data_IF_256254673107
#
_entry.id   IF_256254673107
#
_cell.length_a   1.000
_cell.length_b   1.000
_cell.length_c   1.000
_cell.angle_alpha   90.00
_cell.angle_beta   90.00
_cell.angle_gamma   90.00
#
_symmetry.space_group_name_H-M   'P 1'
#
loop_
_entity.id
_entity.type
_entity.pdbx_description
1 polymer ?
#
# COMPACT_ATOMS: atom_id res chain seq x y z
N UNK A 1 49.08 -45.35 -17.14
CA UNK A 1 49.17 -44.25 -15.82
C UNK A 1 48.80 -43.51 -16.23
N UNK A 2 47.49 -43.30 -15.91
CA UNK A 2 46.67 -41.63 -16.55
C UNK A 2 46.03 -41.03 -15.19
N UNK A 3 46.59 -40.01 -14.78
CA UNK A 3 46.43 -39.07 -14.07
C UNK A 3 44.91 -38.13 -13.98
N UNK A 4 44.13 -38.83 -13.52
CA UNK A 4 42.94 -37.76 -13.52
C UNK A 4 42.63 -36.83 -12.74
N UNK A 5 42.90 -35.04 -13.11
CA UNK A 5 42.86 -34.36 -11.89
C UNK A 5 41.61 -34.03 -11.62
N UNK A 6 41.25 -33.72 -10.43
CA UNK A 6 39.62 -33.39 -10.28
C UNK A 6 40.16 -32.27 -9.47
N UNK A 7 39.14 -31.31 -10.23
CA UNK A 7 39.09 -29.56 -9.84
C UNK A 7 38.07 -29.69 -8.78
N UNK A 8 38.61 -29.34 -7.32
CA UNK A 8 37.79 -29.12 -6.28
C UNK A 8 37.40 -27.73 -6.55
N UNK A 9 35.95 -27.64 -6.65
CA UNK A 9 35.04 -26.64 -6.66
C UNK A 9 34.50 -25.50 -5.28
N UNK A 10 35.28 -24.74 -4.93
CA UNK A 10 35.90 -24.05 -3.12
C UNK A 10 34.37 -23.35 -3.72
N UNK A 11 33.23 -23.54 -2.91
CA UNK A 11 32.02 -22.82 -3.10
C UNK A 11 32.51 -21.41 -1.54
N UNK A 12 32.19 -20.41 -2.07
CA UNK A 12 32.26 -19.31 -1.34
C UNK A 12 31.17 -19.55 -0.39
N UNK A 13 31.09 -19.09 0.81
CA UNK A 13 29.70 -18.60 1.79
C UNK A 13 29.00 -17.25 1.60
N UNK A 14 28.27 -17.28 0.80
CA UNK A 14 27.41 -15.88 0.66
C UNK A 14 27.27 -14.96 1.67
N UNK A 15 28.17 -14.21 2.29
CA UNK A 15 28.17 -13.45 3.27
C UNK A 15 26.55 -12.73 3.35
N UNK A 16 26.10 -12.96 4.05
CA UNK A 16 24.51 -12.37 4.49
C UNK A 16 24.85 -11.43 5.71
N UNK A 17 24.50 -10.03 4.32
CA UNK A 17 25.19 -8.96 5.63
C UNK A 17 24.14 -8.67 6.30
N UNK A 18 23.68 -8.91 7.44
CA UNK A 18 22.80 -8.27 8.15
C UNK A 18 22.91 -7.06 8.59
N UNK A 19 21.88 -6.25 8.27
CA UNK A 19 21.70 -5.01 8.26
C UNK A 19 21.60 -5.07 10.06
N UNK A 20 22.53 -4.65 10.27
CA UNK A 20 22.72 -4.12 12.12
C UNK A 20 22.14 -2.90 11.94
N UNK A 21 20.83 -2.61 12.19
CA UNK A 21 20.28 -1.48 12.60
C UNK A 21 21.28 -0.97 13.76
N UNK A 22 21.85 0.51 13.83
CA UNK A 22 22.77 1.08 14.93
C UNK A 22 21.62 1.74 15.53
N UNK A 23 21.33 0.75 16.38
CA UNK A 23 20.51 0.91 17.80
C UNK A 23 21.25 2.42 18.74
N UNK A 24 21.14 3.49 19.07
CA UNK A 24 21.79 4.66 19.29
C UNK A 24 21.22 4.86 20.80
N UNK A 25 20.33 3.75 21.08
CA UNK A 25 19.41 4.22 22.65
C UNK A 25 20.78 3.22 23.10
N UNK A 26 20.77 3.26 24.11
CA UNK A 26 21.54 2.21 25.26
C UNK A 26 20.73 1.53 26.15
N UNK A 27 19.48 1.83 25.86
CA UNK A 27 18.03 1.18 26.44
C UNK A 27 17.81 -0.07 26.07
N UNK A 28 17.72 -1.47 26.57
CA UNK A 28 17.44 -2.59 26.10
C UNK A 28 15.91 -2.61 25.86
N UNK A 29 15.72 -2.80 24.28
CA UNK A 29 14.36 -3.17 24.20
C UNK A 29 14.08 -4.41 25.07
N UNK A 30 12.72 -4.59 25.71
CA UNK A 30 12.08 -5.76 26.25
C UNK A 30 11.76 -6.34 25.08
N UNK A 31 12.24 -7.09 24.43
CA UNK A 31 12.01 -8.10 23.28
C UNK A 31 11.31 -9.27 23.87
N UNK A 32 10.01 -9.93 23.68
CA UNK A 32 9.43 -11.15 24.29
C UNK A 32 10.38 -12.02 23.89
N UNK A 33 11.08 -13.02 24.71
CA UNK A 33 11.67 -14.36 23.94
C UNK A 33 10.83 -15.28 23.23
N UNK A 34 11.31 -15.58 22.27
CA UNK A 34 10.90 -15.79 20.81
C UNK A 34 11.05 -17.84 21.34
N UNK A 35 12.29 -17.89 22.22
CA UNK A 35 12.60 -19.56 22.42
C UNK A 35 11.29 -20.01 23.78
N UNK A 36 10.20 -19.30 24.17
CA UNK A 36 9.15 -19.47 24.89
C UNK A 36 8.16 -20.34 24.47
N UNK A 37 7.78 -20.06 23.34
CA UNK A 37 6.85 -20.93 22.24
C UNK A 37 7.33 -21.92 22.09
N UNK A 38 8.35 -22.72 22.34
CA UNK A 38 8.63 -23.69 21.49
C UNK A 38 8.83 -25.09 22.60
N UNK A 39 8.39 -25.04 23.83
CA UNK A 39 8.71 -26.00 25.04
C UNK A 39 8.12 -26.73 25.61
N UNK A 40 7.14 -27.31 24.70
CA UNK A 40 6.25 -28.52 24.80
C UNK A 40 6.42 -29.79 23.64
N UNK A 41 7.10 -30.73 24.04
CA UNK A 41 6.87 -31.98 22.92
C UNK A 41 5.14 -32.07 23.11
N UNK A 42 4.37 -31.89 22.07
CA UNK A 42 3.40 -32.36 22.02
C UNK A 42 2.96 -33.37 21.50
N UNK A 43 1.64 -34.44 22.07
CA UNK A 43 1.89 -36.30 21.93
C UNK A 43 1.68 -36.22 20.59
N UNK A 44 2.81 -35.93 19.86
CA UNK A 44 2.79 -36.44 17.78
C UNK A 44 2.35 -37.50 17.28
N UNK A 45 0.79 -38.18 18.02
CA UNK A 45 0.16 -39.02 17.55
C UNK A 45 -0.44 -38.61 16.49
N UNK A 46 -0.29 -38.97 15.05
CA UNK A 46 -1.26 -38.34 13.96
C UNK A 46 -2.57 -38.57 14.52
N UNK A 47 -3.32 -37.90 15.27
CA UNK A 47 -5.16 -37.58 15.43
C UNK A 47 -5.86 -36.95 13.99
N UNK A 48 -6.49 -38.11 13.67
CA UNK A 48 -7.31 -37.77 12.60
C UNK A 48 -8.35 -36.84 13.17
N UNK A 49 -7.94 -35.70 13.30
CA UNK A 49 -9.08 -34.41 13.28
C UNK A 49 -9.94 -34.51 11.88
N UNK A 50 -11.41 -35.13 12.79
CA UNK A 50 -12.80 -35.44 11.06
C UNK A 50 -12.84 -33.62 10.83
N UNK A 51 -12.79 -32.85 11.50
CA UNK A 51 -12.80 -31.68 11.26
C UNK A 51 -12.25 -30.47 11.89
N UNK A 52 -11.73 -30.14 10.57
CA UNK A 52 -10.56 -28.88 10.52
C UNK A 52 -11.33 -27.39 10.31
N UNK A 53 -12.08 -26.98 11.11
CA UNK A 53 -12.17 -25.26 10.79
C UNK A 53 -11.29 -24.51 10.30
N UNK A 54 -11.80 -24.03 8.49
CA UNK A 54 -11.02 -23.47 7.60
C UNK A 54 -10.26 -24.28 6.36
N UNK A 55 -9.93 -25.78 6.76
CA UNK A 55 -9.89 -26.48 5.15
C UNK A 55 -10.87 -27.04 4.83
N UNK A 56 -11.63 -27.55 5.81
CA UNK A 56 -13.03 -28.31 5.21
C UNK A 56 -13.55 -27.49 4.48
N UNK A 57 -14.95 -28.24 3.36
CA UNK A 57 -14.99 -27.04 2.19
C UNK A 57 -16.34 -27.21 2.57
N UNK A 58 -16.96 -27.18 4.10
CA UNK A 58 -18.37 -26.97 5.14
C UNK A 58 -17.95 -25.84 6.14
N UNK A 59 -18.15 -24.72 5.78
CA UNK A 59 -18.16 -23.53 6.64
C UNK A 59 -19.90 -23.64 7.41
N UNK A 60 -20.07 -24.22 8.55
CA UNK A 60 -21.24 -24.59 9.39
C UNK A 60 -21.26 -23.77 10.54
N UNK A 61 -21.91 -23.04 10.42
CA UNK A 61 -22.79 -21.88 11.14
C UNK A 61 -22.77 -23.03 12.94
N UNK A 62 -22.46 -22.55 13.84
CA UNK A 62 -22.55 -23.55 15.34
C UNK A 62 -23.78 -23.77 15.25
N UNK A 63 -24.36 -24.88 15.44
CA UNK A 63 -25.76 -25.32 15.64
C UNK A 63 -26.76 -25.54 14.68
N UNK A 64 -26.18 -24.95 13.37
CA UNK A 64 -27.10 -25.06 12.03
C UNK A 64 -26.81 -26.17 11.31
N UNK A 65 -27.73 -27.16 10.90
CA UNK A 65 -27.43 -28.31 10.15
C UNK A 65 -27.47 -28.10 8.64
N UNK A 66 -27.94 -26.76 8.39
CA UNK A 66 -27.84 -26.14 6.74
C UNK A 66 -26.90 -25.99 6.37
N UNK A 67 -25.90 -26.61 5.43
CA UNK A 67 -25.30 -26.43 4.54
C UNK A 67 -24.90 -24.84 4.19
N UNK A 68 -24.15 -23.76 4.08
CA UNK A 68 -23.86 -22.80 3.56
C UNK A 68 -23.89 -22.45 2.58
N UNK A 69 -24.95 -21.76 1.94
CA UNK A 69 -24.97 -21.31 0.71
C UNK A 69 -23.43 -20.51 -0.16
N UNK A 70 -22.83 -21.71 -1.06
CA UNK A 70 -21.74 -20.91 -1.47
C UNK A 70 -22.29 -20.29 -2.83
N UNK A 71 -21.41 -19.06 -3.28
CA UNK A 71 -21.84 -18.45 -4.62
C UNK A 71 -21.96 -19.75 -5.74
N UNK A 72 -22.72 -19.32 -6.54
CA UNK A 72 -22.42 -20.50 -8.05
C UNK A 72 -21.48 -19.97 -8.36
N UNK A 73 -20.56 -20.99 -8.44
CA UNK A 73 -19.41 -21.49 -9.59
C UNK A 73 -19.62 -20.56 -10.79
N UNK A 74 -18.51 -19.27 -10.82
CA UNK A 74 -18.18 -18.49 -12.36
C UNK A 74 -17.81 -18.93 -12.83
N UNK A 75 -17.62 -19.74 -14.19
CA UNK A 75 -16.66 -19.32 -15.25
C UNK A 75 -16.25 -18.61 -15.72
N UNK A 76 -14.70 -18.31 -15.61
CA UNK A 76 -14.03 -17.32 -15.81
C UNK A 76 -13.10 -17.81 -17.65
N UNK A 77 -13.94 -16.31 -18.68
CA UNK A 77 -12.94 -17.45 -20.20
C UNK A 77 -12.22 -16.61 -19.75
N UNK A 78 -10.57 -17.09 -20.01
CA UNK A 78 -9.10 -16.03 -19.74
C UNK A 78 -8.84 -16.18 -21.00
N UNK A 79 -9.50 -16.27 -22.19
CA UNK A 79 -8.83 -16.28 -23.63
C UNK A 79 -9.99 -15.40 -24.53
N UNK A 80 -10.79 -14.78 -23.62
CA UNK A 80 -11.95 -13.27 -24.19
C UNK A 80 -11.12 -12.58 -25.21
N UNK A 81 -11.24 -12.05 -25.81
CA UNK A 81 -10.60 -11.23 -26.48
C UNK A 81 -10.26 -9.77 -26.07
N UNK A 82 -10.83 -8.95 -25.02
CA UNK A 82 -10.59 -8.09 -24.30
C UNK A 82 -9.11 -8.67 -23.23
N UNK A 83 -8.99 -9.94 -23.03
CA UNK A 83 -8.08 -10.22 -22.40
C UNK A 83 -6.54 -10.82 -22.89
N UNK A 84 -7.17 -11.35 -24.14
CA UNK A 84 -6.13 -11.64 -24.98
C UNK A 84 -5.07 -10.71 -25.72
N UNK A 85 -6.44 -9.54 -25.62
CA UNK A 85 -5.64 -7.90 -26.29
C UNK A 85 -4.73 -7.22 -25.46
N UNK A 86 -5.18 -7.59 -23.75
CA UNK A 86 -4.75 -6.76 -23.15
C UNK A 86 -2.96 -6.38 -23.33
N UNK A 87 -2.58 -5.63 -22.93
CA UNK A 87 -1.02 -4.58 -23.15
C UNK A 87 -1.07 -4.22 -24.38
N UNK A 88 -1.44 -4.92 -25.80
CA UNK A 88 -1.70 -4.65 -27.02
C UNK A 88 -1.35 -3.19 -27.49
N UNK A 89 -0.01 -2.63 -27.85
CA UNK A 89 0.24 -0.96 -28.13
C UNK A 89 0.70 -0.04 -26.68
N UNK A 90 1.06 -1.07 -25.18
CA UNK A 90 1.52 -0.04 -24.42
C UNK A 90 2.89 0.22 -24.86
N UNK A 91 3.89 -0.59 -25.77
CA UNK A 91 5.16 0.53 -26.29
C UNK A 91 5.04 0.94 -27.42
N UNK A 92 3.91 2.02 -27.74
CA UNK A 92 3.95 2.48 -29.11
C UNK A 92 4.55 3.20 -29.64
N UNK A 93 4.97 4.22 -28.75
CA UNK A 93 5.62 5.34 -28.24
C UNK A 93 7.46 4.62 -28.63
N UNK A 94 8.09 3.51 -28.10
CA UNK A 94 9.07 2.58 -28.22
C UNK A 94 9.24 2.00 -29.61
N UNK A 95 8.06 1.80 -30.59
CA UNK A 95 8.47 0.94 -31.27
C UNK A 95 7.74 0.94 -33.00
N UNK A 96 7.24 2.70 -32.40
CA UNK A 96 6.29 3.52 -33.46
C UNK A 96 6.97 4.80 -34.01
N UNK A 97 6.50 5.39 -34.49
CA UNK A 97 6.75 6.54 -35.30
C UNK A 97 7.08 7.58 -34.13
N UNK A 98 6.38 7.28 -32.61
CA UNK A 98 6.69 8.71 -31.57
C UNK A 98 5.58 9.60 -31.58
N UNK A 99 4.75 9.49 -32.60
CA UNK A 99 3.97 10.66 -32.44
C UNK A 99 2.97 10.25 -31.48
N UNK A 100 2.63 9.37 -30.87
CA UNK A 100 1.66 8.95 -30.12
C UNK A 100 2.03 8.24 -28.29
N UNK A 101 1.68 9.45 -27.20
CA UNK A 101 2.44 8.91 -26.41
C UNK A 101 0.85 7.85 -25.82
N UNK A 102 1.84 6.86 -24.89
CA UNK A 102 1.18 5.89 -24.04
C UNK A 102 -0.18 6.14 -22.89
N UNK A 103 -0.34 7.16 -22.44
CA UNK A 103 -0.89 7.61 -21.42
C UNK A 103 -2.16 8.55 -22.53
N UNK A 104 -2.38 8.72 -23.76
CA UNK A 104 -3.27 8.66 -24.66
C UNK A 104 -4.24 7.84 -24.92
N UNK A 105 -3.82 6.64 -24.94
CA UNK A 105 -4.85 5.22 -25.29
C UNK A 105 -5.88 4.87 -23.99
N UNK A 106 -5.07 5.49 -22.91
CA UNK A 106 -6.21 4.79 -21.85
C UNK A 106 -7.57 5.95 -21.57
N UNK A 107 -8.27 5.35 -22.70
CA UNK A 107 -9.37 5.51 -23.36
C UNK A 107 -10.47 5.91 -21.92
N UNK A 108 -10.22 4.93 -21.27
CA UNK A 108 -11.21 4.57 -19.94
C UNK A 108 -11.10 5.06 -18.80
N UNK A 109 -9.82 6.08 -18.93
CA UNK A 109 -9.70 7.26 -17.83
C UNK A 109 -10.22 8.58 -18.40
N UNK A 110 -10.83 9.10 -16.91
CA UNK A 110 -10.85 10.37 -17.33
C UNK A 110 -9.73 11.12 -17.65
N UNK A 111 -9.98 12.62 -18.53
CA UNK A 111 -8.97 13.28 -19.60
C UNK A 111 -8.04 13.75 -18.51
N UNK A 112 -8.56 14.69 -17.53
CA UNK A 112 -7.65 15.29 -16.65
C UNK A 112 -6.78 13.79 -15.70
N UNK A 113 -7.02 12.74 -15.78
CA UNK A 113 -6.07 11.60 -14.89
C UNK A 113 -5.10 11.32 -15.96
N UNK A 114 -5.09 11.13 -17.30
CA UNK A 114 -4.34 10.43 -18.22
C UNK A 114 -3.38 10.80 -17.92
N UNK A 115 -1.93 9.84 -17.99
CA UNK A 115 -0.95 10.14 -17.84
C UNK A 115 -0.25 10.86 -16.38
N UNK A 116 -1.21 11.03 -14.71
CA UNK A 116 -1.00 11.34 -13.78
C UNK A 116 0.08 10.32 -13.09
N UNK A 117 1.14 10.77 -12.37
CA UNK A 117 2.10 10.04 -11.88
C UNK A 117 1.34 9.15 -10.51
N UNK A 118 1.09 7.93 -10.58
CA UNK A 118 1.02 6.97 -9.66
C UNK A 118 1.11 6.86 -8.03
N UNK A 119 2.37 7.05 -7.96
CA UNK A 119 3.05 6.97 -6.94
C UNK A 119 3.47 8.38 -5.70
N UNK A 120 2.66 9.27 -5.71
CA UNK A 120 3.24 10.16 -5.04
C UNK A 120 2.28 9.62 -3.82
N UNK A 121 3.16 10.15 -2.63
CA UNK A 121 2.23 9.39 -1.05
C UNK A 121 1.28 10.79 -1.10
N UNK A 122 0.71 12.05 -1.19
CA UNK A 122 -0.35 12.97 -1.57
C UNK A 122 -0.85 12.76 -3.04
N UNK A 123 -0.90 11.83 -3.20
CA UNK A 123 -1.30 11.24 -4.52
C UNK A 123 -2.80 11.81 -4.62
N UNK A 124 -4.01 11.59 -3.40
CA UNK A 124 -5.25 12.16 -3.73
C UNK A 124 -5.07 13.51 -3.71
N UNK A 125 -4.62 14.47 -2.69
CA UNK A 125 -4.89 15.82 -2.79
C UNK A 125 -4.04 16.41 -3.83
N UNK A 126 -2.54 16.03 -4.44
CA UNK A 126 -2.77 16.63 -5.92
C UNK A 126 -3.61 16.48 -7.29
N UNK A 127 -4.36 15.18 -7.16
CA UNK A 127 -5.64 14.84 -8.47
C UNK A 127 -6.65 15.70 -7.79
N UNK A 128 -6.98 16.22 -6.61
CA UNK A 128 -8.08 16.77 -6.50
C UNK A 128 -8.04 18.25 -6.07
N UNK A 129 -6.81 19.09 -6.30
CA UNK A 129 -6.40 19.75 -6.11
C UNK A 129 -6.33 20.17 -7.85
N UNK A 130 -5.62 19.34 -8.85
CA UNK A 130 -6.05 19.53 -10.29
C UNK A 130 -6.78 19.38 -11.11
N UNK A 131 -8.41 18.41 -10.56
CA UNK A 131 -9.47 18.73 -10.66
C UNK A 131 -10.14 20.09 -10.66
N UNK A 132 -9.81 20.35 -9.26
CA UNK A 132 -10.25 21.80 -8.80
C UNK A 132 -10.01 22.87 -9.86
N UNK A 133 -9.06 22.95 -10.26
CA UNK A 133 -8.60 23.80 -11.26
C UNK A 133 -9.09 23.86 -12.47
N UNK A 134 -9.40 22.59 -13.16
CA UNK A 134 -10.01 22.17 -14.24
C UNK A 134 -11.13 22.54 -14.54
N UNK A 135 -11.62 22.27 -13.25
CA UNK A 135 -13.43 21.58 -13.25
C UNK A 135 -14.01 23.07 -12.12
N UNK A 136 -12.95 24.43 -11.98
CA UNK A 136 -13.89 25.19 -10.88
C UNK A 136 -15.15 25.84 -11.63
N UNK A 137 -15.36 26.46 -12.40
CA UNK A 137 -16.59 27.70 -13.23
C UNK A 137 -17.65 26.31 -12.85
N UNK A 138 -17.23 25.55 -14.15
CA UNK A 138 -18.74 25.07 -13.91
C UNK A 138 -18.73 23.61 -12.90
N UNK A 139 -18.00 23.75 -12.07
CA UNK A 139 -18.58 22.69 -10.54
C UNK A 139 -19.23 23.91 -9.61
N UNK A 140 -18.92 25.09 -9.34
CA UNK A 140 -19.64 25.85 -9.13
C UNK A 140 -21.19 26.60 -9.42
N UNK A 141 -20.78 26.61 -10.84
CA UNK A 141 -22.23 26.98 -11.10
C UNK A 141 -23.68 25.58 -11.29
N UNK A 142 -22.98 24.24 -11.44
CA UNK A 142 -23.79 23.01 -11.58
C UNK A 142 -24.00 22.49 -10.35
N UNK A 143 -23.21 22.59 -9.60
CA UNK A 143 -23.31 21.97 -8.30
C UNK A 143 -22.19 22.06 -7.07
N UNK A 144 -22.40 23.32 -6.71
CA UNK A 144 -22.20 24.21 -5.65
C UNK A 144 -21.81 23.38 -4.80
N UNK A 145 -22.99 22.28 -3.55
CA UNK A 145 -22.38 21.38 -2.87
C UNK A 145 -21.17 20.17 -2.82
N UNK A 146 -21.09 20.26 -4.58
CA UNK A 146 -20.08 18.81 -4.62
C UNK A 146 -18.69 20.33 -4.72
N UNK A 147 -18.65 21.18 -4.79
CA UNK A 147 -17.61 22.00 -4.34
C UNK A 147 -17.19 22.53 -3.71
N UNK A 148 -18.24 22.80 -2.65
CA UNK A 148 -18.22 22.62 -1.23
C UNK A 148 -17.46 21.62 -0.35
N UNK A 149 -17.83 20.42 -0.69
CA UNK A 149 -17.15 18.87 -0.18
C UNK A 149 -16.00 18.82 -0.95
N UNK A 150 -15.40 18.82 -2.06
CA UNK A 150 -13.99 19.12 -2.83
C UNK A 150 -13.12 19.92 -2.20
N UNK A 151 -13.53 21.12 -1.88
CA UNK A 151 -12.67 22.07 -0.90
C UNK A 151 -12.35 21.43 0.17
N UNK A 152 -13.26 20.73 0.89
CA UNK A 152 -13.48 20.20 2.22
C UNK A 152 -12.42 19.18 1.96
N UNK A 153 -12.64 18.57 1.52
CA UNK A 153 -11.72 17.56 1.29
C UNK A 153 -10.04 18.02 1.17
N UNK A 154 -9.77 18.97 0.38
CA UNK A 154 -8.47 19.37 -0.25
C UNK A 154 -8.41 20.01 0.79
N UNK A 155 -8.74 20.68 2.19
CA UNK A 155 -8.05 21.63 3.28
C UNK A 155 -7.84 20.45 4.42
N UNK A 156 -8.94 19.33 4.53
CA UNK A 156 -8.51 18.26 5.51
C UNK A 156 -7.34 17.47 4.93
N UNK A 157 -6.72 16.93 3.52
CA UNK A 157 -6.31 16.47 3.35
C UNK A 157 -4.27 17.36 3.42
N UNK A 158 -4.83 18.46 3.21
CA UNK A 158 -3.59 19.39 3.15
C UNK A 158 -3.00 19.77 4.38
N UNK A 159 -4.19 19.67 5.45
CA UNK A 159 -3.74 19.33 7.51
C UNK A 159 -3.12 18.01 7.29
N UNK A 160 -3.89 17.00 7.23
CA UNK A 160 -2.79 15.92 7.51
C UNK A 160 -1.79 15.17 6.92
N UNK A 161 -1.22 15.38 5.61
CA UNK A 161 -0.01 15.51 4.87
C UNK A 161 0.50 16.31 5.45
N UNK A 162 0.04 17.55 5.99
CA UNK A 162 1.18 18.43 6.47
C UNK A 162 1.75 18.47 7.78
N UNK A 163 0.81 17.95 8.62
CA UNK A 163 0.88 18.18 9.95
C UNK A 163 0.65 16.87 10.68
N UNK A 164 0.07 15.93 10.20
CA UNK A 164 -0.45 14.54 11.22
C UNK A 164 0.52 13.48 10.70
N UNK A 165 1.10 13.47 9.36
CA UNK A 165 1.77 12.27 8.80
C UNK A 165 3.32 12.64 8.98
N UNK A 166 3.38 14.26 9.11
CA UNK A 166 4.89 14.20 9.74
C UNK A 166 5.17 13.91 11.10
N UNK A 167 4.64 13.59 12.07
CA UNK A 167 4.37 14.06 13.45
C UNK A 167 4.72 12.05 13.23
N UNK A 168 5.87 11.85 13.37
CA UNK A 168 6.15 10.28 13.81
C UNK A 168 5.89 9.82 15.41
N UNK A 169 5.57 11.07 15.78
CA UNK A 169 6.21 11.41 17.41
C UNK A 169 4.69 11.05 18.30
N UNK A 170 3.47 11.31 17.33
CA UNK A 170 1.98 11.42 17.92
C UNK A 170 1.86 10.28 19.02
N UNK A 171 2.54 8.96 18.46
CA UNK A 171 1.93 7.95 19.57
C UNK A 171 2.99 7.58 21.04
N UNK A 172 4.19 8.62 20.29
CA UNK A 172 4.60 8.89 21.75
C UNK A 172 4.01 9.95 22.70
N UNK A 173 4.07 10.49 22.14
CA UNK A 173 3.00 11.93 22.81
C UNK A 173 1.70 11.56 23.46
N UNK A 174 0.96 10.83 22.68
CA UNK A 174 -0.29 10.27 23.16
C UNK A 174 0.14 9.52 24.37
N UNK A 175 1.14 8.61 24.89
CA UNK A 175 1.58 7.72 25.98
C UNK A 175 2.29 8.43 26.79
N UNK A 176 2.83 9.96 26.90
CA UNK A 176 2.68 11.29 28.22
C UNK A 176 4.74 10.85 27.58
N UNK A 177 5.09 10.31 26.87
CA UNK A 177 6.82 9.96 26.39
C UNK A 177 7.13 11.54 26.62
N UNK A 178 6.69 12.58 26.04
CA UNK A 178 7.29 13.86 25.26
C UNK A 178 6.31 14.73 26.19
N UNK A 179 6.69 15.75 26.94
CA UNK A 179 6.25 17.06 27.22
C UNK A 179 5.94 18.28 26.10
N UNK A 180 6.96 18.08 24.74
CA UNK A 180 6.69 19.30 24.28
C UNK A 180 6.05 19.08 22.86
N UNK A 181 4.53 20.11 23.20
CA UNK A 181 3.74 20.32 22.20
C UNK A 181 4.90 20.25 20.43
N UNK A 182 4.25 19.60 19.44
CA UNK A 182 5.28 19.72 18.41
C UNK A 182 4.87 21.39 17.52
N UNK A 183 6.23 21.96 17.41
CA UNK A 183 6.14 22.70 17.52
C UNK A 183 5.93 22.96 15.26
N UNK A 184 4.63 23.26 14.77
CA UNK A 184 4.15 22.75 13.37
C UNK A 184 4.98 24.02 12.92
N UNK A 185 5.76 24.93 13.30
CA UNK A 185 5.90 26.43 13.12
C UNK A 185 6.97 27.16 12.07
N UNK A 186 7.97 25.52 13.00
CA UNK A 186 9.75 26.20 12.65
C UNK A 186 9.88 25.36 11.52
N UNK A 187 9.32 24.08 10.66
CA UNK A 187 9.79 24.04 9.27
C UNK A 187 9.80 24.51 7.99
N UNK A 188 9.06 25.58 8.13
CA UNK A 188 8.77 26.44 6.44
C UNK A 188 8.41 27.88 7.05
N UNK A 189 9.57 29.33 6.83
CA UNK A 189 8.78 30.27 7.03
C UNK A 189 8.16 30.85 5.83
N UNK A 190 7.94 30.33 5.05
CA UNK A 190 7.03 30.02 3.51
C UNK A 190 5.48 29.88 2.80
N UNK A 191 5.07 28.70 4.38
CA UNK A 191 4.13 27.99 4.50
C UNK A 191 3.44 28.48 5.44
N UNK A 192 2.81 30.09 5.28
CA UNK A 192 1.58 30.44 6.13
C UNK A 192 0.71 29.19 6.38
N UNK A 193 0.68 29.03 8.05
CA UNK A 193 -0.26 28.10 8.81
C UNK A 193 -1.48 28.14 8.13
N UNK A 194 -1.97 27.39 8.04
CA UNK A 194 -3.95 27.50 8.09
C UNK A 194 -4.40 28.01 8.83
N UNK A 195 -4.01 27.85 10.35
CA UNK A 195 -4.60 29.01 11.25
C UNK A 195 -4.00 30.80 11.14
N UNK A 196 -3.21 30.73 10.54
CA UNK A 196 -2.83 32.54 10.43
C UNK A 196 -3.99 32.98 9.28
N UNK A 197 -5.08 32.14 9.04
CA UNK A 197 -5.99 32.83 7.97
C UNK A 197 -7.28 33.12 9.27
N UNK A 198 -6.83 34.17 10.04
CA UNK A 198 -7.90 35.14 11.22
C UNK A 198 -8.16 36.40 10.78
#
# INVERSE_FOLDING_TARGET
>A
MLAVRRLLTTESPAVCAQVTFHNRSSVPRVVDDREKARALPDDAGYVYHYHRPGVDPLPRIPGCRVPVARPSYHVRDAWRESQARFGQNDYIDLLGDGQLHPALLQYHTPKWLRGFPGQHRANELVKLIHYRNLCSEKLKQNSPKRWHELCKRIKYLLQHHNYEKQDELSRERNLGLWDEEPNYFYKDKSRRSYQDLV
#
